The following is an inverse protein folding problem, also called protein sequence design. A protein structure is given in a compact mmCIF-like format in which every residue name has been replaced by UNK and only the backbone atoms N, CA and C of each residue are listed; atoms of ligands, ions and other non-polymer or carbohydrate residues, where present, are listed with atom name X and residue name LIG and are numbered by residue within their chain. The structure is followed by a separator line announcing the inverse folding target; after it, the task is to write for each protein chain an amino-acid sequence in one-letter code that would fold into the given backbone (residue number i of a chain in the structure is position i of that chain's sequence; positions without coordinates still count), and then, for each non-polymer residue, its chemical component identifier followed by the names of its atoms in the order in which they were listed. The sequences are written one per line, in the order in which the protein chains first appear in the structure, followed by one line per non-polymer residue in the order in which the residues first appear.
data_IF_386796845230
#
_entry.id   IF_386796845230
#
_cell.length_a   1.000
_cell.length_b   1.000
_cell.length_c   1.000
_cell.angle_alpha   90.00
_cell.angle_beta   90.00
_cell.angle_gamma   90.00
#
_symmetry.space_group_name_H-M   'P 1'
#
loop_
_entity.id
_entity.type
_entity.pdbx_description
1 polymer ?
#
# COMPACT_ATOMS: atom_id res chain seq x y z
N UNK A 1 8.10 1.63 -16.74
CA UNK A 1 8.88 1.09 -16.01
C UNK A 1 10.22 1.23 -15.52
N UNK A 2 11.03 0.28 -16.01
CA UNK A 2 12.20 0.02 -16.65
C UNK A 2 12.98 1.17 -17.23
N UNK A 3 12.24 1.92 -17.76
CA UNK A 3 13.36 3.30 -18.12
C UNK A 3 13.33 4.88 -17.27
N UNK A 4 12.32 4.37 -16.16
CA UNK A 4 12.49 5.51 -15.70
C UNK A 4 12.47 5.43 -13.74
N UNK A 5 10.83 4.26 -13.22
CA UNK A 5 11.25 3.91 -12.27
C UNK A 5 12.09 2.87 -11.65
N UNK A 6 12.67 1.91 -12.47
CA UNK A 6 13.65 0.94 -11.86
C UNK A 6 15.04 1.31 -11.74
N UNK A 7 15.28 2.19 -12.85
CA UNK A 7 16.66 2.89 -12.34
C UNK A 7 16.86 4.03 -11.58
N UNK A 8 16.01 4.53 -10.96
CA UNK A 8 15.97 5.52 -10.00
C UNK A 8 16.54 4.78 -8.64
N UNK A 9 17.47 5.43 -8.22
CA UNK A 9 18.59 5.18 -7.23
C UNK A 9 17.44 5.14 -5.95
N UNK A 10 16.42 6.25 -5.26
CA UNK A 10 15.97 5.51 -4.33
C UNK A 10 14.84 4.56 -4.53
N UNK A 11 14.61 4.39 -5.53
CA UNK A 11 13.37 3.15 -5.91
C UNK A 11 14.84 1.71 -5.16
N UNK A 12 15.73 1.87 -6.34
CA UNK A 12 16.23 0.60 -6.04
C UNK A 12 16.95 0.35 -5.25
N UNK A 13 17.35 1.15 -3.73
CA UNK A 13 17.73 1.03 -2.73
C UNK A 13 16.45 0.88 -1.60
N UNK A 14 15.71 1.19 -1.95
CA UNK A 14 14.30 0.57 -1.46
C UNK A 14 13.57 -1.04 -1.53
N UNK A 15 13.99 -1.02 -2.49
CA UNK A 15 13.41 -2.13 -3.59
C UNK A 15 14.50 -3.21 -2.70
N UNK A 16 15.66 -3.36 -3.03
CA UNK A 16 16.72 -4.14 -2.34
C UNK A 16 16.85 -4.53 -0.76
N UNK A 17 16.50 -3.32 -0.14
CA UNK A 17 16.37 -3.48 1.07
C UNK A 17 15.27 -4.14 1.76
N UNK A 18 14.03 -3.92 1.36
CA UNK A 18 12.50 -4.96 1.53
C UNK A 18 12.52 -6.09 1.16
N UNK A 19 12.89 -5.69 -0.27
CA UNK A 19 11.83 -7.11 -1.26
C UNK A 19 13.08 -7.93 -1.25
N UNK A 20 12.92 -9.13 -2.47
CA UNK A 20 13.18 -9.82 -2.81
C UNK A 20 13.07 -9.25 -4.32
N UNK A 21 13.53 -8.50 -5.15
CA UNK A 21 12.90 -8.37 -6.64
C UNK A 21 12.84 -9.50 -7.48
N UNK A 22 11.73 -9.77 -8.28
CA UNK A 22 11.70 -10.90 -9.60
C UNK A 22 10.69 -9.94 -10.53
N UNK A 23 11.50 -10.42 -11.63
CA UNK A 23 10.72 -9.42 -12.86
C UNK A 23 10.58 -10.52 -13.96
N UNK A 24 9.55 -11.22 -14.44
CA UNK A 24 9.02 -11.95 -15.23
C UNK A 24 8.43 -11.23 -16.60
N UNK A 25 8.43 -11.99 -17.66
CA UNK A 25 7.77 -11.05 -19.26
C UNK A 25 6.00 -11.31 -19.16
N UNK A 26 5.51 -10.68 -19.64
CA UNK A 26 4.13 -11.04 -19.45
C UNK A 26 3.53 -12.10 -19.90
N UNK A 27 4.36 -12.82 -20.92
CA UNK A 27 3.68 -14.26 -21.12
C UNK A 27 4.51 -15.03 -20.38
N UNK A 28 5.08 -14.93 -19.19
CA UNK A 28 5.76 -16.00 -18.56
C UNK A 28 5.08 -17.72 -18.08
N UNK A 29 4.83 -18.46 -18.08
CA UNK A 29 4.13 -19.38 -17.94
C UNK A 29 5.02 -20.39 -17.23
N UNK A 30 4.08 -20.92 -15.44
CA UNK A 30 2.58 -20.42 -15.16
C UNK A 30 2.78 -19.17 -15.08
N UNK A 31 3.66 -18.12 -14.70
CA UNK A 31 2.89 -17.04 -13.28
C UNK A 31 2.37 -15.99 -14.15
N UNK A 32 1.98 -15.49 -15.12
CA UNK A 32 1.27 -14.48 -15.82
C UNK A 32 -0.15 -15.44 -16.30
N UNK A 33 -0.77 -17.01 -15.79
CA UNK A 33 -1.89 -17.00 -15.87
C UNK A 33 -2.27 -17.39 -14.21
N UNK A 34 -0.96 -17.55 -13.88
CA UNK A 34 -1.47 -17.56 -11.88
C UNK A 34 -1.95 -16.46 -11.31
N UNK A 35 -1.25 -15.37 -11.85
CA UNK A 35 -1.25 -14.24 -11.28
C UNK A 35 -2.29 -12.51 -11.90
N UNK A 36 -3.04 -13.66 -12.86
CA UNK A 36 -3.67 -13.58 -13.37
C UNK A 36 -3.27 -11.59 -14.12
N UNK A 37 -2.55 -12.06 -14.82
CA UNK A 37 -1.64 -10.77 -15.56
C UNK A 37 -2.78 -10.37 -16.47
N UNK A 38 -3.29 -9.15 -16.87
CA UNK A 38 -3.96 -8.66 -18.01
C UNK A 38 -3.23 -7.39 -18.64
N UNK A 39 -2.45 -6.90 -17.97
CA UNK A 39 -2.04 -5.73 -18.67
C UNK A 39 -0.88 -5.50 -17.90
N UNK A 40 0.20 -4.55 -18.29
CA UNK A 40 1.75 -4.53 -17.92
C UNK A 40 2.06 -3.03 -17.91
N UNK A 41 2.94 -2.23 -17.20
CA UNK A 41 3.07 -3.13 -15.98
C UNK A 41 2.40 -3.44 -15.06
N UNK A 42 2.68 -4.64 -14.26
CA UNK A 42 1.63 -5.17 -13.18
C UNK A 42 2.82 -5.38 -12.20
N UNK A 43 2.90 -4.86 -10.74
CA UNK A 43 3.40 -4.98 -9.74
C UNK A 43 2.66 -5.54 -8.68
N UNK A 44 3.06 -7.23 -8.46
CA UNK A 44 2.56 -7.75 -7.20
C UNK A 44 3.49 -7.87 -6.01
N UNK A 45 2.97 -7.95 -5.23
CA UNK A 45 3.55 -7.71 -3.93
C UNK A 45 3.13 -9.11 -3.02
N UNK A 46 3.81 -10.44 -2.83
CA UNK A 46 3.69 -11.30 -1.93
C UNK A 46 4.59 -11.41 -0.49
N UNK A 47 3.86 -11.97 0.15
CA UNK A 47 4.51 -13.16 1.58
C UNK A 47 5.56 -13.98 0.71
N UNK A 48 6.24 -14.37 2.10
CA UNK A 48 7.05 -15.87 1.35
C UNK A 48 5.91 -17.15 1.39
N UNK A 49 5.14 -16.97 1.48
CA UNK A 49 4.55 -18.17 1.12
C UNK A 49 4.02 -18.29 -0.21
N UNK A 50 4.21 -16.74 -1.06
CA UNK A 50 3.48 -16.37 -2.66
C UNK A 50 2.14 -15.97 -2.84
N UNK A 51 1.65 -16.05 -0.98
CA UNK A 51 0.38 -15.33 -1.49
C UNK A 51 0.55 -13.55 -1.33
N UNK A 52 -0.48 -13.18 -2.49
CA UNK A 52 -0.74 -12.11 -2.67
C UNK A 52 -1.26 -10.54 -1.81
N UNK A 53 -0.63 -10.07 -1.47
CA UNK A 53 -1.18 -8.69 -0.64
C UNK A 53 -1.88 -7.92 -1.19
N UNK A 54 -0.82 -6.90 -2.46
CA UNK A 54 -1.61 -5.96 -3.07
C UNK A 54 -1.01 -5.98 -4.46
N UNK A 55 -1.47 -5.15 -5.13
CA UNK A 55 -1.03 -5.15 -6.44
C UNK A 55 -0.88 -3.48 -6.93
N UNK A 56 -0.52 -3.18 -8.46
CA UNK A 56 -0.86 -2.32 -8.81
C UNK A 56 -0.62 -2.67 -10.45
N UNK A 57 -1.93 -2.20 -11.00
CA UNK A 57 -1.61 -2.40 -12.67
C UNK A 57 -1.37 -0.81 -13.15
N UNK A 58 -0.27 -0.41 -14.27
CA UNK A 58 -0.04 0.59 -15.12
C UNK A 58 1.29 0.87 -14.48
N UNK A 59 1.97 1.80 -14.72
CA UNK A 59 2.99 2.51 -14.62
C UNK A 59 2.66 3.55 -13.49
N UNK A 60 3.80 3.22 -12.83
CA UNK A 60 4.21 4.21 -11.49
C UNK A 60 5.79 4.93 -11.47
N UNK A 61 5.55 6.26 -11.50
CA UNK A 61 6.50 7.06 -10.92
C UNK A 61 7.08 6.69 -9.84
N UNK A 62 8.67 7.21 -9.78
CA UNK A 62 9.15 7.18 -8.57
C UNK A 62 8.94 7.23 -7.32
N UNK A 63 7.87 8.65 -7.40
CA UNK A 63 7.42 9.40 -6.06
C UNK A 63 5.96 8.35 -5.79
N UNK A 64 5.55 7.96 -6.62
CA UNK A 64 4.23 7.06 -6.34
C UNK A 64 5.08 5.67 -6.04
N UNK A 65 5.81 4.74 -6.53
CA UNK A 65 5.92 3.38 -6.59
C UNK A 65 6.77 3.57 -5.12
N UNK A 66 7.32 4.05 -4.16
CA UNK A 66 8.30 4.13 -3.48
C UNK A 66 6.76 3.95 -2.36
N UNK A 67 5.96 4.46 -2.12
CA UNK A 67 4.57 4.66 -1.18
C UNK A 67 3.46 3.72 -1.70
N UNK A 68 3.64 3.44 -2.92
CA UNK A 68 2.65 2.36 -2.75
C UNK A 68 3.63 0.71 -2.57
N UNK A 69 4.70 0.62 -1.99
CA UNK A 69 5.55 -0.15 -1.98
C UNK A 69 5.49 -0.27 -0.34
N UNK A 70 5.55 0.73 0.70
CA UNK A 70 5.44 0.75 1.66
C UNK A 70 4.44 0.08 2.41
N UNK A 71 2.86 1.07 1.44
CA UNK A 71 1.70 0.51 1.93
C UNK A 71 1.44 -0.80 1.71
N UNK A 72 2.06 -1.45 0.65
CA UNK A 72 2.30 -2.95 0.67
C UNK A 72 2.37 -3.99 1.56
N UNK A 73 3.99 -2.97 2.18
CA UNK A 73 4.32 -4.15 3.16
C UNK A 73 3.56 -3.62 4.77
N UNK A 74 2.55 -2.69 4.86
CA UNK A 74 1.92 -2.21 5.53
C UNK A 74 0.59 -3.39 5.47
N UNK A 75 -0.11 -3.26 4.38
CA UNK A 75 -1.07 -3.95 4.25
C UNK A 75 -0.40 -5.91 4.16
N UNK A 76 0.59 -6.45 3.87
CA UNK A 76 1.16 -7.30 4.57
C UNK A 76 1.19 -8.06 5.52
N UNK A 77 1.94 -6.69 6.60
CA UNK A 77 1.69 -7.22 8.06
C UNK A 77 0.73 -6.92 8.83
N UNK A 78 -0.44 -5.99 8.53
CA UNK A 78 -1.90 -6.70 8.78
C UNK A 78 -2.95 -7.51 8.55
N UNK A 79 -2.50 -8.09 7.38
CA UNK A 79 -3.00 -9.44 6.73
C UNK A 79 -2.03 -11.03 7.79
N UNK A 80 -0.94 -10.68 8.32
CA UNK A 80 -0.29 -11.72 8.94
C UNK A 80 -0.62 -10.99 10.36
N UNK A 81 -1.61 -10.46 11.00
CA UNK A 81 -1.82 -9.62 12.09
C UNK A 81 -0.98 -8.85 12.70
N UNK A 82 -0.18 -8.11 12.53
CA UNK A 82 1.60 -7.73 12.61
C UNK A 82 1.04 -6.00 12.79
N UNK A 83 0.15 -5.81 13.55
CA UNK A 83 -0.68 -4.66 13.83
C UNK A 83 0.18 -3.66 14.25
N UNK A 84 1.22 -3.66 14.79
CA UNK A 84 2.26 -2.31 14.80
C UNK A 84 3.26 -2.16 14.00
N UNK A 85 3.80 -3.46 13.09
CA UNK A 85 4.73 -3.17 12.10
C UNK A 85 3.96 -2.20 10.96
N UNK A 86 2.58 -2.60 10.45
CA UNK A 86 0.99 -2.13 9.89
C UNK A 86 1.03 -0.84 10.51
N UNK A 87 1.07 -0.05 11.68
CA UNK A 87 0.79 1.66 12.21
C UNK A 87 1.98 1.93 11.73
N UNK A 88 2.96 1.62 11.67
CA UNK A 88 4.57 2.34 12.02
C UNK A 88 4.33 2.73 10.24
N UNK A 89 4.14 1.57 9.23
CA UNK A 89 4.25 1.50 7.92
C UNK A 89 3.42 2.71 7.45
N UNK A 90 2.60 2.81 7.84
CA UNK A 90 1.29 3.45 7.42
C UNK A 90 1.47 4.83 8.05
N UNK A 91 1.75 5.29 9.03
CA UNK A 91 2.25 6.80 9.32
C UNK A 91 3.26 7.40 8.68
N UNK A 92 4.89 6.36 8.55
CA UNK A 92 5.69 7.15 7.43
C UNK A 92 5.18 7.37 6.06
N UNK A 93 4.10 6.30 5.46
CA UNK A 93 3.71 6.47 4.43
C UNK A 93 2.57 7.69 4.46
N UNK A 94 2.04 8.34 5.41
CA UNK A 94 1.44 9.57 5.84
C UNK A 94 1.84 10.95 5.70
N UNK A 95 3.25 10.83 6.64
CA UNK A 95 4.10 12.06 6.36
C UNK A 95 5.35 11.81 5.71
N UNK A 96 5.93 11.28 5.00
CA UNK A 96 6.58 11.36 4.30
C UNK A 96 6.45 11.05 2.71
N UNK A 97 4.98 10.77 2.22
CA UNK A 97 4.52 11.06 0.81
C UNK A 97 3.10 11.81 0.79
N UNK A 98 2.77 12.36 1.51
CA UNK A 98 1.26 12.78 2.29
C UNK A 98 0.63 13.06 0.86
N UNK A 99 1.45 13.36 -0.44
CA UNK A 99 0.89 13.69 -1.64
C UNK A 99 0.67 12.58 -2.72
N UNK A 100 1.32 11.61 -2.47
CA UNK A 100 1.01 10.26 -3.06
C UNK A 100 -0.34 9.76 -2.79
N UNK A 101 -0.70 8.96 -4.03
CA UNK A 101 -1.97 8.46 -4.03
C UNK A 101 -2.08 7.13 -3.33
N UNK A 102 -1.04 6.59 -2.72
CA UNK A 102 -0.98 5.70 -1.34
C UNK A 102 -1.18 6.40 0.08
N UNK A 103 -1.36 7.62 0.03
CA UNK A 103 -1.51 8.31 1.27
C UNK A 103 -2.87 8.37 1.97
N UNK A 104 -4.22 8.55 1.31
CA UNK A 104 -5.26 8.40 1.72
C UNK A 104 -5.65 7.02 2.35
N UNK A 105 -5.32 5.71 1.14
CA UNK A 105 -5.38 4.35 1.55
C UNK A 105 -4.69 4.31 3.22
N UNK A 106 -3.54 4.77 3.38
CA UNK A 106 -2.49 4.73 4.15
C UNK A 106 -3.31 5.30 5.24
N UNK A 107 -3.90 6.13 5.50
CA UNK A 107 -4.72 6.84 6.44
C UNK A 107 -6.24 5.89 7.02
N UNK A 108 -6.38 5.53 5.99
CA UNK A 108 -7.90 4.92 6.65
C UNK A 108 -7.31 3.30 7.23
N UNK A 109 -6.23 2.29 6.21
CA UNK A 109 -6.02 1.46 6.98
C UNK A 109 -4.99 1.55 8.38
N UNK A 110 -4.64 3.04 8.55
CA UNK A 110 -4.41 3.21 10.24
C UNK A 110 -5.07 3.22 10.67
N UNK A 111 -6.21 3.84 10.73
CA UNK A 111 -7.85 3.48 11.55
C UNK A 111 -7.49 2.69 12.13
N UNK A 112 -8.28 1.53 10.97
CA UNK A 112 -8.40 0.03 10.89
C UNK A 112 -7.38 -0.86 12.00
N UNK A 113 -5.85 -0.72 11.31
CA UNK A 113 -4.93 -1.32 12.18
C UNK A 113 -4.59 -0.89 13.79
N UNK A 114 -5.13 0.35 14.00
CA UNK A 114 -4.86 0.94 15.38
C UNK A 114 -6.29 -0.07 15.88
N UNK A 115 -7.33 0.11 15.59
CA UNK A 115 -8.65 -0.48 15.79
C UNK A 115 -8.79 -1.89 16.22
N UNK A 116 -8.10 -2.82 15.42
CA UNK A 116 -7.38 -4.02 15.64
C UNK A 116 -6.48 -4.79 16.61
N UNK A 117 -5.44 -3.29 16.80
CA UNK A 117 -4.87 -3.38 18.10
C UNK A 117 -5.39 -3.54 19.43
N UNK A 118 -6.20 -2.66 19.42
CA UNK A 118 -6.35 -2.06 20.66
C UNK A 118 -8.03 -2.24 21.11
N UNK A 119 -8.84 -2.81 20.04
CA UNK A 119 -10.62 -2.54 19.84
C UNK A 119 -10.91 -1.57 20.71
N UNK A 120 -9.94 -0.66 20.34
CA UNK A 120 -11.18 0.69 20.75
C UNK A 120 -11.35 1.30 19.28
N UNK A 121 -12.46 1.41 19.21
CA UNK A 121 -13.54 2.32 17.83
C UNK A 121 -12.71 3.63 18.05
N UNK A 122 -12.25 4.78 18.68
CA UNK A 122 -11.81 5.85 18.69
C UNK A 122 -11.15 6.55 17.34
N UNK A 123 -9.79 5.41 17.07
CA UNK A 123 -8.93 5.60 15.88
C UNK A 123 -9.78 5.33 14.04
N UNK A 124 -10.77 4.85 14.53
CA UNK A 124 -11.83 4.56 13.02
C UNK A 124 -12.47 6.11 12.94
N UNK A 125 -12.65 6.69 13.99
CA UNK A 125 -13.32 8.25 14.00
C UNK A 125 -12.51 9.17 13.55
N UNK A 126 -11.20 9.10 13.84
CA UNK A 126 -10.21 9.77 13.89
C UNK A 126 -9.62 9.99 12.43
N UNK A 127 -9.28 8.36 11.82
CA UNK A 127 -9.20 8.47 10.18
C UNK A 127 -9.57 8.61 9.37
N UNK A 128 -11.61 8.89 9.41
CA UNK A 128 -12.01 9.76 8.87
C UNK A 128 -12.66 11.22 8.67
N UNK A 129 -11.82 11.66 10.07
CA UNK A 129 -11.67 13.36 10.56
C UNK A 129 -10.70 13.50 9.93
N UNK A 130 -9.38 13.03 9.41
CA UNK A 130 -8.43 12.90 9.51
C UNK A 130 -8.16 12.91 7.71
N UNK A 131 -9.08 12.01 6.71
CA UNK A 131 -9.49 12.00 5.41
C UNK A 131 -10.41 13.39 5.01
N UNK A 132 -11.77 13.50 5.95
CA UNK A 132 -12.13 14.68 5.60
C UNK A 132 -11.35 15.95 5.39
N UNK A 133 -10.26 16.08 6.43
CA UNK A 133 -9.68 17.02 6.47
C UNK A 133 -8.24 17.27 5.28
N UNK A 134 -7.62 16.45 5.26
CA UNK A 134 -6.45 16.63 4.37
C UNK A 134 -7.09 15.82 2.69
N UNK A 135 -7.74 14.97 2.82
CA UNK A 135 -7.92 14.07 1.52
C UNK A 135 -9.86 13.67 1.23
N UNK A 136 -10.35 15.45 1.09
CA UNK A 136 -11.53 15.34 0.78
C UNK A 136 -12.58 14.62 -0.46
N UNK A 137 -11.55 14.94 -1.67
CA UNK A 137 -12.31 14.33 -2.90
C UNK A 137 -11.22 12.30 -2.74
N UNK A 138 -10.88 11.96 -2.35
CA UNK A 138 -10.29 10.51 -1.96
C UNK A 138 -11.65 9.76 -1.77
N UNK A 139 -11.43 8.52 -2.30
CA UNK A 139 -12.59 7.62 -2.07
C UNK A 139 -12.56 6.84 -0.71
N UNK A 140 -11.19 6.80 -0.46
CA UNK A 140 -11.04 6.66 1.04
C UNK A 140 -11.94 7.20 1.67
N UNK A 141 -12.01 8.57 1.68
CA UNK A 141 -12.92 9.25 2.61
C UNK A 141 -14.29 8.89 2.78
N UNK A 142 -14.94 8.16 1.44
CA UNK A 142 -15.93 7.73 0.77
C UNK A 142 -16.18 6.16 1.78
N UNK A 143 -15.13 5.39 1.77
CA UNK A 143 -15.33 3.84 2.40
C UNK A 143 -15.30 4.38 3.87
N UNK A 144 -14.66 5.53 4.50
CA UNK A 144 -14.84 5.40 5.75
C UNK A 144 -16.00 6.32 6.44
N UNK A 145 -16.97 6.83 5.49
CA UNK A 145 -17.96 7.09 6.25
C UNK A 145 -18.75 6.48 6.95
N UNK A 146 -19.33 5.55 7.43
CA UNK A 146 -19.87 4.94 8.51
C UNK A 146 -18.84 5.23 9.97
N UNK A 147 -17.92 5.26 9.92
CA UNK A 147 -17.06 5.79 10.89
C UNK A 147 -16.95 7.38 11.85
N UNK A 148 -17.95 7.96 10.68
CA UNK A 148 -18.20 9.32 11.20
C UNK A 148 -19.41 9.22 12.23
N UNK A 149 -20.22 8.15 12.50
CA UNK A 149 -21.02 7.57 13.30
C UNK A 149 -20.21 7.12 14.52
N UNK A 150 -19.11 7.12 14.71
CA UNK A 150 -18.89 6.20 16.25
C UNK A 150 -18.70 7.14 16.94
#
# INVERSE_FOLDING_TARGET
MGAVTYPNTGVRNYVTSNFIPVQLRFDAKPEAADFNITWTPTTVVLDETGKEHHRAVGFLPPEEFIPFLMLSQAKTAFDLTNFESAITLLEKVIKEYAQSAAAPEAAFHLGVSRYKATSNPAPLKEAYQFLKDNYPNSEWLKRAQPYSLL
#
